data_IF_603093684021
#
_entry.id   IF_603093684021
#
_cell.length_a   1.000
_cell.length_b   1.000
_cell.length_c   1.000
_cell.angle_alpha   90.00
_cell.angle_beta   90.00
_cell.angle_gamma   90.00
#
_symmetry.space_group_name_H-M   'P 1'
#
loop_
_entity.id
_entity.type
_entity.pdbx_description
1 polymer ?
#
# COMPACT_ATOMS: atom_id res chain seq x y z
N UNK A 1 23.16 -44.79 41.98
CA UNK A 1 23.09 -43.93 40.77
C UNK A 1 22.08 -42.65 40.57
N UNK A 2 22.37 -41.70 40.77
CA UNK A 2 21.79 -40.56 40.58
C UNK A 2 21.44 -39.95 38.91
N UNK A 3 19.96 -40.58 38.36
CA UNK A 3 19.86 -39.68 37.18
C UNK A 3 19.72 -38.46 37.04
N UNK A 4 20.71 -37.75 36.49
CA UNK A 4 20.22 -36.19 36.42
C UNK A 4 18.74 -35.87 35.91
N UNK A 5 17.48 -35.36 36.15
CA UNK A 5 16.86 -34.51 35.69
C UNK A 5 16.91 -33.76 34.34
N UNK A 6 16.84 -33.95 33.16
CA UNK A 6 17.21 -33.52 31.84
C UNK A 6 16.14 -32.23 32.29
N UNK A 7 16.44 -30.80 32.42
CA UNK A 7 16.09 -29.78 32.48
C UNK A 7 15.67 -29.53 30.65
N UNK A 8 13.85 -30.05 30.63
CA UNK A 8 13.64 -29.37 29.21
C UNK A 8 13.51 -27.94 28.93
N UNK A 9 14.55 -27.61 27.37
CA UNK A 9 14.69 -26.38 27.15
C UNK A 9 13.20 -26.11 27.32
N UNK A 10 12.74 -24.44 28.09
CA UNK A 10 11.64 -23.59 27.92
C UNK A 10 11.57 -23.40 26.32
N UNK A 11 10.45 -23.47 25.93
CA UNK A 11 10.60 -22.96 24.78
C UNK A 11 10.35 -21.42 24.62
N UNK A 12 11.18 -21.35 23.58
CA UNK A 12 11.75 -19.70 23.36
C UNK A 12 10.76 -19.23 22.57
N UNK A 13 10.08 -18.25 23.37
CA UNK A 13 8.72 -17.69 22.21
C UNK A 13 9.08 -17.39 20.73
N UNK A 14 8.60 -17.99 20.07
CA UNK A 14 8.73 -17.59 18.30
C UNK A 14 8.14 -16.27 18.22
N UNK A 15 9.22 -15.60 18.10
CA UNK A 15 8.88 -13.62 17.89
C UNK A 15 8.70 -13.56 16.27
N UNK A 16 7.12 -14.14 16.51
CA UNK A 16 6.51 -14.46 15.03
C UNK A 16 6.04 -12.69 14.46
N UNK A 17 6.79 -11.94 15.18
CA UNK A 17 6.33 -10.23 14.49
C UNK A 17 7.40 -10.54 13.01
N UNK A 18 6.25 -9.93 11.74
CA UNK A 18 6.72 -9.85 10.73
C UNK A 18 8.26 -8.73 10.37
N UNK A 19 8.97 -9.28 9.34
CA UNK A 19 10.48 -8.38 9.52
C UNK A 19 9.98 -6.88 8.66
N UNK A 20 10.63 -5.94 8.61
CA UNK A 20 10.20 -4.64 8.32
C UNK A 20 10.26 -5.38 6.73
N UNK A 21 11.36 -6.00 5.94
CA UNK A 21 10.62 -6.40 4.09
C UNK A 21 9.27 -6.69 4.37
N UNK A 22 8.80 -8.24 4.96
CA UNK A 22 7.05 -8.35 4.97
C UNK A 22 6.42 -7.24 4.88
N UNK A 23 6.64 -6.25 5.91
CA UNK A 23 5.54 -5.29 6.30
C UNK A 23 5.89 -4.31 4.89
N UNK A 24 6.92 -4.19 4.50
CA UNK A 24 7.12 -3.35 3.47
C UNK A 24 6.25 -4.04 2.08
N UNK A 25 6.21 -5.50 2.02
CA UNK A 25 5.71 -6.54 0.88
C UNK A 25 4.07 -6.12 1.17
N UNK A 26 3.68 -6.04 2.42
CA UNK A 26 2.33 -6.03 2.80
C UNK A 26 1.55 -4.43 2.29
N UNK A 27 2.68 -3.68 2.37
CA UNK A 27 2.03 -2.03 2.22
C UNK A 27 2.35 -2.25 0.43
N UNK A 28 3.10 -2.81 -0.07
CA UNK A 28 3.24 -2.85 -1.65
C UNK A 28 2.00 -2.79 -1.89
N UNK A 29 1.76 -4.36 -1.87
CA UNK A 29 0.45 -5.26 -1.91
C UNK A 29 -1.14 -4.33 -1.59
N UNK A 30 -1.05 -3.50 -0.66
CA UNK A 30 -2.36 -2.73 -0.11
C UNK A 30 -2.32 -1.52 -0.78
N UNK A 31 -1.06 -0.84 -1.51
CA UNK A 31 -1.15 0.23 -2.39
C UNK A 31 -1.52 0.02 -3.58
N UNK A 32 -1.49 -1.69 -4.36
CA UNK A 32 -1.66 -2.01 -5.94
C UNK A 32 -3.14 -2.25 -5.54
N UNK A 33 -3.40 -2.86 -4.51
CA UNK A 33 -5.12 -3.16 -4.34
C UNK A 33 -5.99 -2.06 -4.26
N UNK A 34 -5.65 -0.47 -3.58
CA UNK A 34 -6.27 0.50 -3.12
C UNK A 34 -6.60 0.90 -4.58
N UNK A 35 -5.46 0.94 -5.57
CA UNK A 35 -4.97 1.32 -6.78
C UNK A 35 -6.18 0.70 -7.38
N UNK A 36 -6.33 -0.29 -7.72
CA UNK A 36 -7.21 -1.37 -8.61
C UNK A 36 -8.73 -1.03 -8.14
N UNK A 37 -8.75 -1.18 -7.08
CA UNK A 37 -10.30 -0.42 -6.50
C UNK A 37 -10.87 1.14 -7.13
N UNK A 38 -9.78 1.85 -6.80
CA UNK A 38 -9.82 2.93 -7.39
C UNK A 38 -10.24 3.10 -8.64
N UNK A 39 -9.19 2.34 -9.92
CA UNK A 39 -10.05 2.08 -11.20
C UNK A 39 -11.19 1.53 -11.36
N UNK A 40 -11.56 0.33 -10.49
CA UNK A 40 -12.88 0.51 -10.51
C UNK A 40 -14.40 1.13 -10.44
N UNK A 41 -13.99 2.22 -9.57
CA UNK A 41 -14.53 2.95 -9.04
C UNK A 41 -14.61 4.58 -10.59
N UNK A 42 -13.47 4.69 -10.52
CA UNK A 42 -13.41 5.29 -12.06
C UNK A 42 -14.45 4.88 -13.21
N UNK A 43 -14.23 3.50 -13.24
CA UNK A 43 -15.22 2.99 -14.54
C UNK A 43 -16.46 3.12 -14.33
N UNK A 44 -16.94 2.74 -12.57
CA UNK A 44 -17.97 3.23 -12.15
C UNK A 44 -19.22 4.84 -12.35
N UNK A 45 -17.88 5.74 -12.70
CA UNK A 45 -18.14 7.10 -12.42
C UNK A 45 -18.39 7.62 -10.97
N UNK A 46 -17.88 7.11 -9.98
CA UNK A 46 -17.67 7.38 -8.83
C UNK A 46 -16.71 8.04 -8.66
N UNK A 47 -15.87 9.07 -8.78
CA UNK A 47 -15.35 10.24 -8.93
C UNK A 47 -14.48 10.26 -7.63
N UNK A 48 -15.49 10.86 -6.88
CA UNK A 48 -14.76 11.11 -5.67
C UNK A 48 -14.18 9.66 -4.69
N UNK A 49 -14.56 9.01 -5.22
CA UNK A 49 -14.62 7.51 -4.48
C UNK A 49 -13.52 6.53 -5.02
N UNK A 50 -12.85 7.17 -6.54
CA UNK A 50 -11.93 6.83 -6.95
C UNK A 50 -10.70 7.44 -6.68
N UNK A 51 -10.79 9.00 -6.12
CA UNK A 51 -10.08 10.25 -5.81
C UNK A 51 -9.33 9.11 -4.39
N UNK A 52 -10.22 9.09 -3.51
CA UNK A 52 -9.63 9.36 -1.93
C UNK A 52 -9.19 7.73 -2.62
N UNK A 53 -9.50 6.40 -2.80
CA UNK A 53 -8.52 5.14 -3.52
C UNK A 53 -6.84 5.72 -3.85
N UNK A 54 -6.98 6.14 -4.45
CA UNK A 54 -5.69 6.97 -5.49
C UNK A 54 -4.78 7.30 -4.53
N UNK A 55 -5.19 8.19 -3.95
CA UNK A 55 -4.50 9.54 -2.89
C UNK A 55 -3.94 8.13 -1.69
N UNK A 56 -4.73 7.54 -0.78
CA UNK A 56 -4.27 6.23 -0.31
C UNK A 56 -3.34 5.46 -0.86
N UNK A 57 -3.59 4.65 -1.92
CA UNK A 57 -2.45 4.48 -2.80
C UNK A 57 -1.08 5.08 -2.59
N UNK A 58 -1.24 6.00 -3.11
CA UNK A 58 0.12 6.69 -3.50
C UNK A 58 0.52 7.38 -2.04
N UNK A 59 0.15 7.76 -1.03
CA UNK A 59 0.40 7.62 0.21
C UNK A 59 1.34 6.60 0.91
N UNK A 60 1.11 5.28 0.83
CA UNK A 60 1.41 3.81 1.25
C UNK A 60 2.42 4.24 0.15
N UNK A 61 2.59 3.92 -1.49
CA UNK A 61 3.76 4.05 -2.14
C UNK A 61 4.72 5.07 -1.67
N UNK A 62 4.33 6.35 -1.21
CA UNK A 62 5.69 7.36 -0.68
C UNK A 62 6.32 6.92 0.11
N UNK A 63 5.93 5.84 1.36
CA UNK A 63 6.11 5.85 2.41
C UNK A 63 7.23 4.12 2.43
N UNK A 64 7.26 3.69 0.84
CA UNK A 64 8.18 2.52 0.06
C UNK A 64 9.02 3.38 -0.26
N UNK A 65 10.77 2.92 -0.16
CA UNK A 65 11.30 3.97 -0.65
C UNK A 65 11.60 3.51 -2.06
N UNK A 66 11.18 2.20 -3.02
CA UNK A 66 11.00 2.12 -3.83
C UNK A 66 10.45 3.37 -5.26
N UNK A 67 11.38 4.12 -5.75
CA UNK A 67 10.60 5.24 -6.57
C UNK A 67 10.02 4.34 -8.06
N UNK A 68 10.59 3.75 -8.64
CA UNK A 68 10.18 3.67 -9.56
C UNK A 68 8.81 2.88 -10.21
N UNK A 69 7.88 2.73 -9.41
CA UNK A 69 6.26 2.91 -9.63
C UNK A 69 5.62 3.94 -9.37
N UNK A 70 6.09 5.10 -8.67
CA UNK A 70 5.60 5.91 -8.25
C UNK A 70 4.23 6.64 -9.37
N UNK A 71 5.08 7.01 -10.68
CA UNK A 71 4.28 7.35 -11.50
C UNK A 71 2.76 7.22 -11.93
N UNK A 72 2.49 5.83 -11.89
CA UNK A 72 1.31 5.18 -12.01
C UNK A 72 0.38 5.52 -11.04
N UNK A 73 0.60 6.23 -10.44
CA UNK A 73 -0.09 6.58 -8.85
C UNK A 73 -0.82 8.51 -9.36
N UNK A 74 0.43 9.09 -9.48
CA UNK A 74 0.42 10.26 -9.84
C UNK A 74 -0.80 10.45 -11.19
N UNK A 75 -0.27 10.05 -12.46
CA UNK A 75 -0.74 9.49 -13.42
C UNK A 75 -2.63 9.36 -13.33
N UNK A 76 -2.71 8.63 -12.20
CA UNK A 76 -4.58 8.08 -12.16
C UNK A 76 -5.08 9.41 -11.05
N UNK A 77 -4.12 9.91 -10.42
CA UNK A 77 -4.75 11.46 -10.01
C UNK A 77 -5.13 12.24 -10.77
N UNK A 78 -4.00 12.69 -11.74
CA UNK A 78 -4.49 13.67 -12.79
C UNK A 78 -5.24 13.13 -13.95
N UNK A 79 -5.40 12.20 -13.81
CA UNK A 79 -6.62 11.55 -14.78
C UNK A 79 -7.93 11.99 -13.93
N UNK A 80 -8.42 11.43 -12.68
CA UNK A 80 -9.31 12.04 -12.07
C UNK A 80 -10.15 13.27 -12.03
N UNK A 81 -8.92 14.16 -11.65
CA UNK A 81 -9.07 15.45 -11.33
C UNK A 81 -9.36 16.19 -12.68
N UNK A 82 -8.76 15.72 -14.25
CA UNK A 82 -9.11 16.08 -15.38
C UNK A 82 -10.75 15.69 -15.62
N UNK A 83 -11.07 13.99 -15.12
CA UNK A 83 -12.45 13.87 -15.35
C UNK A 83 -13.75 14.30 -14.27
N UNK A 84 -13.00 15.01 -13.29
CA UNK A 84 -13.90 15.93 -12.12
C UNK A 84 -14.23 17.96 -12.82
N UNK A 85 -13.53 17.39 -14.04
CA UNK A 85 -13.08 19.08 -14.53
C UNK A 85 -11.92 20.33 -14.00
N UNK A 86 -11.05 19.86 -12.75
CA UNK A 86 -10.01 20.50 -11.94
C UNK A 86 -9.23 20.35 -12.86
N UNK A 87 -8.96 21.30 -13.80
CA UNK A 87 -7.74 20.96 -14.75
C UNK A 87 -6.61 21.77 -13.89
N UNK A 88 -6.51 22.87 -12.67
CA UNK A 88 -5.68 23.13 -11.87
C UNK A 88 -4.91 21.81 -11.30
N UNK A 89 -5.39 21.30 -10.69
CA UNK A 89 -5.22 20.20 -9.85
C UNK A 89 -4.58 18.99 -10.64
N UNK A 90 -5.43 19.04 -11.87
CA UNK A 90 -5.01 17.73 -12.82
C UNK A 90 -3.38 18.03 -13.19
N UNK A 91 -3.02 19.30 -13.77
CA UNK A 91 -1.99 19.55 -13.82
C UNK A 91 -0.19 19.56 -12.70
N UNK A 92 -0.81 19.36 -11.76
CA UNK A 92 0.05 19.30 -10.43
C UNK A 92 0.49 17.81 -10.83
N UNK A 93 -0.63 16.87 -11.03
CA UNK A 93 -0.07 15.10 -11.11
C UNK A 93 0.27 14.74 -12.45
N UNK A 94 0.49 15.83 -13.56
CA UNK A 94 1.04 15.87 -14.63
C UNK A 94 2.34 16.07 -14.65
#
# INVERSE_FOLDING_TARGET
MRRKKTENPTPTPLNNSPSKDEKIGDRFEISITLNNLGKVYKTKGNLEKAKTLFERSLKIQQQIEDRQDRGVYYNELGVIYRLMKDYNQALEYF
#
